data_IF_887240051822
#
_entry.id   IF_887240051822
#
_cell.length_a   1.000
_cell.length_b   1.000
_cell.length_c   1.000
_cell.angle_alpha   90.00
_cell.angle_beta   90.00
_cell.angle_gamma   90.00
#
_symmetry.space_group_name_H-M   'P 1'
#
loop_
_entity.id
_entity.type
_entity.pdbx_description
1 polymer ?
#
# COMPACT_ATOMS: atom_id res chain seq x y z
N UNK A 1 49.77 -9.54 7.21
CA UNK A 1 50.15 -10.85 8.00
C UNK A 1 50.23 -10.64 9.48
N UNK A 2 50.00 -9.19 10.05
CA UNK A 2 49.83 -8.57 11.06
C UNK A 2 48.57 -9.04 12.21
N UNK A 3 47.79 -9.83 11.22
CA UNK A 3 46.29 -10.16 11.84
C UNK A 3 46.58 -11.75 12.69
N UNK A 4 46.92 -12.53 11.93
CA UNK A 4 47.07 -14.01 11.82
C UNK A 4 48.19 -14.44 13.38
N UNK A 5 48.81 -13.36 13.28
CA UNK A 5 49.82 -13.26 14.64
C UNK A 5 48.94 -13.59 15.90
N UNK A 6 47.93 -12.07 16.09
CA UNK A 6 47.15 -12.19 17.04
C UNK A 6 46.69 -13.44 16.93
N UNK A 7 45.76 -13.48 15.92
CA UNK A 7 44.83 -14.59 16.90
C UNK A 7 45.68 -15.96 17.17
N UNK A 8 46.59 -16.08 16.32
CA UNK A 8 47.64 -17.11 17.10
C UNK A 8 48.23 -17.25 18.96
N UNK A 9 48.58 -15.56 18.91
CA UNK A 9 48.96 -15.31 20.58
C UNK A 9 47.60 -15.41 21.22
N UNK A 10 46.04 -15.42 20.91
CA UNK A 10 45.32 -15.65 22.10
C UNK A 10 44.97 -17.08 22.41
N UNK A 11 44.97 -18.00 20.79
CA UNK A 11 44.98 -19.62 21.01
C UNK A 11 45.62 -20.32 21.79
N UNK A 12 46.98 -19.42 21.97
CA UNK A 12 48.24 -19.97 22.53
C UNK A 12 47.65 -19.76 23.93
N UNK A 13 47.28 -18.88 24.55
CA UNK A 13 47.00 -18.25 25.79
C UNK A 13 45.37 -19.35 26.36
N UNK A 14 44.39 -19.73 24.99
CA UNK A 14 43.77 -20.94 25.64
C UNK A 14 43.75 -22.43 25.90
N UNK A 15 45.39 -22.79 25.73
CA UNK A 15 45.99 -24.05 26.62
C UNK A 15 45.92 -24.22 27.55
N UNK A 16 46.42 -22.71 28.12
CA UNK A 16 46.68 -22.55 29.99
C UNK A 16 45.99 -22.79 30.65
N UNK A 17 45.79 -23.65 31.51
CA UNK A 17 44.61 -23.49 32.60
C UNK A 17 44.14 -22.55 33.73
N UNK A 18 43.62 -21.63 33.22
CA UNK A 18 43.36 -20.91 33.99
C UNK A 18 42.16 -20.10 34.70
N UNK A 19 42.08 -19.95 35.17
CA UNK A 19 40.21 -19.46 35.41
C UNK A 19 39.33 -18.30 34.76
N UNK A 20 40.21 -17.64 33.73
CA UNK A 20 40.03 -16.26 33.22
C UNK A 20 39.55 -16.51 31.36
N UNK A 21 39.20 -17.69 31.40
CA UNK A 21 38.84 -18.77 30.15
C UNK A 21 37.62 -17.65 29.54
N UNK A 22 36.56 -17.87 30.20
CA UNK A 22 35.52 -17.14 29.99
C UNK A 22 36.00 -15.61 29.16
N UNK A 23 36.36 -14.41 29.46
CA UNK A 23 37.09 -13.46 29.63
C UNK A 23 37.44 -13.64 27.77
N UNK A 24 38.88 -14.61 28.26
CA UNK A 24 39.14 -14.95 27.27
C UNK A 24 38.62 -15.33 25.73
N UNK A 25 37.63 -16.23 25.91
CA UNK A 25 36.43 -16.74 24.57
C UNK A 25 35.71 -15.68 24.50
N UNK A 26 35.54 -14.31 25.15
CA UNK A 26 34.70 -13.68 24.71
C UNK A 26 35.64 -12.40 24.08
N UNK A 27 37.01 -12.45 24.46
CA UNK A 27 37.70 -11.96 23.49
C UNK A 27 38.20 -11.94 22.15
N UNK A 28 38.27 -13.66 22.16
CA UNK A 28 38.56 -14.29 21.31
C UNK A 28 37.04 -14.07 19.78
N UNK A 29 35.82 -14.19 20.57
CA UNK A 29 34.63 -13.93 19.67
C UNK A 29 34.44 -12.43 19.28
N UNK A 30 34.98 -11.66 20.05
CA UNK A 30 35.09 -10.25 19.57
C UNK A 30 35.94 -9.68 18.60
N UNK A 31 37.28 -10.29 18.73
CA UNK A 31 38.43 -10.29 17.87
C UNK A 31 37.84 -10.86 16.21
N UNK A 32 37.22 -12.30 16.71
CA UNK A 32 36.45 -12.59 15.46
C UNK A 32 35.75 -12.08 14.62
N UNK A 33 34.79 -11.40 15.24
CA UNK A 33 33.51 -10.55 14.98
C UNK A 33 34.32 -9.31 14.53
N UNK A 34 35.37 -8.78 14.78
CA UNK A 34 35.86 -7.18 14.15
C UNK A 34 36.49 -7.58 13.10
N UNK A 35 37.31 -8.56 12.83
CA UNK A 35 37.97 -9.18 11.76
C UNK A 35 37.15 -9.51 11.01
N UNK A 36 35.88 -10.48 11.28
CA UNK A 36 34.93 -11.46 10.21
C UNK A 36 33.27 -10.49 9.83
N UNK A 37 33.43 -9.38 10.89
CA UNK A 37 32.21 -8.42 10.33
C UNK A 37 33.60 -7.13 9.45
N UNK A 38 34.34 -7.50 8.93
CA UNK A 38 35.57 -6.98 8.66
C UNK A 38 34.66 -5.49 7.65
N UNK A 39 34.85 -4.48 7.86
CA UNK A 39 35.01 -3.02 7.66
C UNK A 39 35.89 -2.86 6.08
N UNK A 40 36.51 -4.00 5.75
CA UNK A 40 37.53 -3.92 4.56
C UNK A 40 36.80 -3.42 3.51
N UNK A 41 37.54 -2.36 2.81
CA UNK A 41 37.03 -2.25 1.86
C UNK A 41 36.54 -2.88 0.29
N UNK A 42 36.92 -4.02 0.48
CA UNK A 42 36.50 -5.21 -0.15
C UNK A 42 34.85 -5.93 -0.23
N UNK A 43 35.25 -5.92 1.01
CA UNK A 43 33.65 -5.99 1.82
C UNK A 43 32.52 -5.31 1.30
N UNK A 44 33.17 -4.14 1.76
CA UNK A 44 32.74 -3.24 1.79
C UNK A 44 31.70 -2.98 -0.17
N UNK A 45 32.56 -2.63 -0.55
CA UNK A 45 32.33 -2.54 -1.77
C UNK A 45 31.11 -3.63 -2.49
N UNK A 46 31.65 -4.93 -2.39
CA UNK A 46 30.51 -6.32 -2.54
C UNK A 46 29.52 -5.93 -2.04
N UNK A 47 29.11 -5.70 -0.47
CA UNK A 47 27.60 -5.41 -0.03
C UNK A 47 27.25 -4.19 -0.69
N UNK A 48 27.93 -3.27 -0.77
CA UNK A 48 27.12 -1.65 -1.85
C UNK A 48 27.03 -2.19 -3.08
N UNK A 49 27.40 -2.80 -3.88
CA UNK A 49 27.44 -3.11 -5.16
C UNK A 49 26.32 -4.07 -4.92
N UNK A 50 26.24 -5.54 -4.43
CA UNK A 50 24.41 -6.12 -4.30
C UNK A 50 23.60 -4.82 -3.79
N UNK A 51 23.14 -4.37 -3.23
CA UNK A 51 22.27 -3.24 -2.81
C UNK A 51 22.11 -2.55 -3.89
N UNK A 52 23.22 -1.73 -4.87
CA UNK A 52 23.14 -1.03 -6.14
C UNK A 52 22.45 -1.76 -7.38
N UNK A 53 22.95 -3.53 -7.50
CA UNK A 53 22.25 -3.43 -8.69
C UNK A 53 21.02 -4.34 -8.12
N UNK A 54 20.47 -4.31 -6.82
CA UNK A 54 19.08 -4.94 -6.09
C UNK A 54 18.32 -4.29 -6.63
N UNK A 55 17.33 -5.34 -8.26
CA UNK A 55 16.54 -4.89 -8.87
C UNK A 55 14.96 -4.93 -8.64
N UNK A 56 13.78 -4.25 -9.14
CA UNK A 56 12.54 -4.75 -8.74
C UNK A 56 12.11 -5.78 -10.26
N UNK A 57 11.57 -6.93 -9.22
CA UNK A 57 11.08 -7.71 -10.08
C UNK A 57 9.84 -7.55 -10.77
N UNK A 58 9.20 -8.82 -11.42
CA UNK A 58 7.83 -8.42 -11.35
C UNK A 58 6.84 -9.43 -10.12
N UNK A 59 7.97 -9.94 -9.01
CA UNK A 59 7.51 -10.21 -7.67
C UNK A 59 6.73 -8.48 -7.13
N UNK A 60 5.71 -9.06 -6.04
CA UNK A 60 4.83 -8.55 -5.39
C UNK A 60 5.90 -7.45 -4.50
N UNK A 61 5.17 -6.26 -4.67
CA UNK A 61 5.40 -4.94 -4.29
C UNK A 61 6.22 -5.35 -2.54
N UNK A 62 5.71 -5.92 -1.88
CA UNK A 62 6.32 -6.25 -0.48
C UNK A 62 7.14 -7.25 -0.57
N UNK A 63 7.26 -7.77 -1.51
CA UNK A 63 9.02 -9.16 -1.92
C UNK A 63 10.17 -8.07 -1.75
N UNK A 64 9.91 -7.34 -2.80
CA UNK A 64 10.94 -5.87 -2.77
C UNK A 64 11.17 -5.26 -1.64
N UNK A 65 10.45 -4.70 -1.03
CA UNK A 65 10.37 -4.05 0.15
C UNK A 65 11.32 -4.60 1.59
N UNK A 66 11.08 -5.97 1.37
CA UNK A 66 11.46 -6.97 2.25
C UNK A 66 12.71 -7.47 1.88
N UNK A 67 13.49 -7.07 0.91
CA UNK A 67 14.85 -7.52 0.36
C UNK A 67 15.66 -6.15 0.10
N UNK A 68 15.13 -4.91 0.42
CA UNK A 68 15.83 -3.61 0.48
C UNK A 68 15.61 -3.32 1.73
N UNK A 69 14.77 -4.01 3.03
CA UNK A 69 15.17 -3.86 4.66
C UNK A 69 16.26 -4.46 4.85
N UNK A 70 16.44 -5.86 3.93
CA UNK A 70 17.66 -7.21 4.49
C UNK A 70 19.43 -6.33 3.46
N UNK A 71 19.22 -5.95 3.01
CA UNK A 71 20.17 -5.27 1.73
C UNK A 71 20.49 -3.48 2.80
N UNK A 72 19.87 -3.15 3.11
CA UNK A 72 20.30 -1.90 4.04
C UNK A 72 21.04 -2.36 5.36
N UNK A 73 20.10 -3.37 5.76
CA UNK A 73 20.59 -3.85 7.04
C UNK A 73 21.82 -4.34 6.59
N UNK A 74 22.30 -5.29 5.84
CA UNK A 74 23.79 -5.64 5.71
C UNK A 74 24.75 -4.94 5.70
N UNK A 75 24.06 -3.34 4.69
CA UNK A 75 25.22 -2.20 4.51
C UNK A 75 25.23 -1.49 6.18
N UNK A 76 24.99 -1.59 6.87
CA UNK A 76 24.86 -0.93 8.08
C UNK A 76 25.79 -1.99 9.09
N UNK A 77 25.42 -3.35 8.70
CA UNK A 77 26.36 -4.39 9.72
C UNK A 77 27.93 -4.19 8.96
N UNK A 78 27.89 -3.58 8.08
CA UNK A 78 29.35 -3.71 7.36
C UNK A 78 30.07 -2.23 7.32
N UNK A 79 29.12 -1.08 8.37
CA UNK A 79 29.51 -0.22 8.48
C UNK A 79 29.17 1.36 7.25
N UNK A 80 28.35 0.81 6.74
CA UNK A 80 28.01 1.78 5.53
C UNK A 80 26.69 2.10 5.63
N UNK A 81 26.69 3.36 7.01
CA UNK A 81 25.82 3.90 7.43
C UNK A 81 25.16 5.33 6.43
N UNK A 82 24.15 5.46 5.55
CA UNK A 82 23.96 6.16 5.05
C UNK A 82 22.33 7.13 5.58
N UNK A 83 22.37 8.95 5.01
CA UNK A 83 21.49 9.40 5.30
C UNK A 83 19.93 8.86 4.87
N UNK A 84 18.90 8.74 5.62
CA UNK A 84 17.00 8.35 5.37
C UNK A 84 16.66 8.32 3.89
N UNK A 85 16.94 9.90 3.94
CA UNK A 85 16.66 10.62 2.93
C UNK A 85 17.51 10.12 1.51
N UNK A 86 18.65 9.84 1.22
CA UNK A 86 19.70 9.26 0.31
C UNK A 86 19.28 7.79 0.39
N UNK A 87 18.82 7.57 1.39
CA UNK A 87 18.18 5.59 0.84
C UNK A 87 16.87 5.96 0.21
N UNK A 88 16.13 6.82 0.90
CA UNK A 88 15.15 6.60 0.25
C UNK A 88 14.95 7.28 -1.43
N UNK A 89 15.92 8.17 -1.60
CA UNK A 89 15.96 8.29 -3.25
C UNK A 89 16.68 6.95 -4.02
N UNK A 90 17.89 6.26 -3.18
CA UNK A 90 17.98 5.20 -3.84
C UNK A 90 16.68 4.60 -4.31
N UNK A 91 16.00 3.89 -3.43
CA UNK A 91 14.73 3.11 -3.62
C UNK A 91 13.96 3.79 -4.53
N UNK A 92 13.46 4.87 -4.41
CA UNK A 92 12.39 5.17 -5.33
C UNK A 92 13.49 4.90 -7.13
N UNK A 93 14.81 5.34 -7.03
CA UNK A 93 15.29 4.83 -8.20
C UNK A 93 15.10 3.70 -9.10
N UNK A 94 15.22 2.85 -8.24
CA UNK A 94 14.83 1.21 -8.62
C UNK A 94 13.78 1.15 -8.84
N UNK A 95 12.43 1.41 -8.85
CA UNK A 95 11.36 1.19 -9.04
C UNK A 95 11.01 1.56 -10.53
N UNK A 96 10.11 -0.08 -11.40
CA UNK A 96 10.33 0.13 -12.55
C UNK A 96 9.12 1.52 -13.35
N UNK A 97 9.03 1.61 -14.55
CA UNK A 97 8.63 2.68 -14.86
C UNK A 97 7.01 2.51 -14.59
N UNK A 98 6.30 1.62 -14.42
CA UNK A 98 5.39 0.69 -14.20
C UNK A 98 4.26 1.71 -12.93
N UNK A 99 5.36 1.67 -11.98
CA UNK A 99 5.31 2.62 -10.80
C UNK A 99 5.71 4.04 -10.44
N UNK A 100 5.80 4.44 -11.64
CA UNK A 100 5.75 6.29 -11.71
C UNK A 100 5.34 7.28 -11.50
N UNK A 101 3.62 6.54 -11.64
CA UNK A 101 2.62 7.30 -10.61
C UNK A 101 2.83 7.40 -8.82
N UNK A 102 3.38 6.20 -8.38
CA UNK A 102 3.61 6.09 -6.90
C UNK A 102 5.01 7.02 -6.82
N UNK A 103 6.02 7.10 -7.67
CA UNK A 103 7.17 7.56 -7.53
C UNK A 103 6.54 9.36 -7.48
N UNK A 104 5.78 9.98 -8.45
CA UNK A 104 5.63 11.09 -8.66
C UNK A 104 5.06 11.05 -6.73
N UNK A 105 3.74 10.90 -6.04
CA UNK A 105 3.09 10.81 -5.32
C UNK A 105 3.81 10.68 -3.96
N UNK A 106 5.20 10.70 -3.84
CA UNK A 106 6.60 10.46 -2.89
C UNK A 106 7.18 11.52 -2.81
N UNK A 107 7.58 11.90 -4.62
CA UNK A 107 8.30 13.27 -4.39
C UNK A 107 7.74 14.26 -4.32
N UNK A 108 6.53 14.36 -4.81
CA UNK A 108 6.00 15.84 -4.55
C UNK A 108 4.94 15.71 -2.81
N UNK A 109 5.20 14.58 -1.97
CA UNK A 109 4.78 14.89 -0.65
C UNK A 109 5.16 16.09 -0.06
N UNK A 110 4.49 17.03 0.54
CA UNK A 110 5.55 17.95 1.59
C UNK A 110 5.69 17.58 2.54
N UNK A 111 6.24 16.22 2.63
CA UNK A 111 6.81 15.13 3.81
C UNK A 111 8.28 14.93 3.68
N UNK A 112 8.90 15.01 4.68
CA UNK A 112 10.35 14.37 5.00
C UNK A 112 10.34 13.17 3.76
N UNK A 113 11.31 13.22 3.20
CA UNK A 113 11.82 11.09 2.46
C UNK A 113 12.37 10.69 3.18
N UNK A 114 11.89 10.21 3.59
CA UNK A 114 12.13 8.31 4.46
C UNK A 114 11.93 7.18 4.13
N UNK A 115 13.02 6.20 4.45
CA UNK A 115 12.79 5.00 3.61
C UNK A 115 11.64 4.09 4.33
N UNK A 116 11.30 4.41 5.83
CA UNK A 116 9.80 4.28 5.90
C UNK A 116 8.40 4.91 5.44
N UNK A 117 8.47 6.42 4.96
CA UNK A 117 7.91 6.63 4.26
C UNK A 117 7.44 6.36 2.65
N UNK A 118 8.62 5.83 2.04
CA UNK A 118 8.75 5.07 0.64
C UNK A 118 7.96 3.68 0.92
N UNK A 119 8.53 2.95 2.05
CA UNK A 119 7.79 1.07 2.22
C UNK A 119 6.24 1.74 2.82
N UNK A 120 6.04 2.69 3.36
CA UNK A 120 4.50 2.64 2.98
C UNK A 120 3.68 2.74 2.54
N UNK A 121 4.30 4.07 1.87
CA UNK A 121 3.32 4.67 0.59
C UNK A 121 3.48 3.22 -0.70
N UNK A 122 4.50 1.98 -1.18
CA UNK A 122 4.33 1.26 -1.49
C UNK A 122 3.53 0.43 -1.36
N UNK A 123 3.35 -0.09 -0.22
CA UNK A 123 2.23 -0.98 0.96
C UNK A 123 0.78 -0.82 0.73
N UNK A 124 0.50 0.92 0.30
CA UNK A 124 -0.40 1.38 0.43
C UNK A 124 -1.60 1.45 -1.17
N UNK A 125 -0.01 1.67 -1.82
CA UNK A 125 -0.15 1.79 -3.22
C UNK A 125 -0.04 0.09 -4.05
N UNK A 126 -0.42 -0.72 -3.74
CA UNK A 126 0.01 -2.10 -3.89
C UNK A 126 -1.52 -3.06 -3.21
N UNK A 127 -1.80 -2.32 -2.25
CA UNK A 127 -3.30 -2.92 -1.45
C UNK A 127 -4.61 -2.13 -2.68
N UNK A 128 -4.38 -0.78 -2.53
CA UNK A 128 -5.19 0.05 -3.38
C UNK A 128 -5.47 -0.56 -5.17
N UNK A 129 -4.25 -1.04 -5.26
CA UNK A 129 -4.48 -1.97 -6.57
C UNK A 129 -5.04 -3.16 -6.79
N UNK A 130 -4.52 -3.86 -5.78
CA UNK A 130 -5.17 -5.19 -5.21
C UNK A 130 -7.07 -5.12 -4.90
N UNK A 131 -7.28 -4.32 -4.40
CA UNK A 131 -8.63 -3.59 -4.14
C UNK A 131 -9.68 -3.38 -5.51
N UNK A 132 -8.98 -2.16 -6.42
CA UNK A 132 -9.44 -2.20 -7.39
C UNK A 132 -9.66 -3.32 -8.30
N UNK A 133 -8.45 -4.24 -8.62
CA UNK A 133 -8.66 -5.27 -9.24
C UNK A 133 -9.83 -6.29 -8.29
N UNK A 134 -9.89 -6.59 -7.47
CA UNK A 134 -10.77 -7.12 -6.91
C UNK A 134 -12.23 -6.76 -7.45
N UNK A 135 -12.55 -5.68 -7.55
CA UNK A 135 -14.10 -4.95 -7.43
C UNK A 135 -14.20 -5.22 -8.90
N UNK A 136 -13.40 -5.05 -10.05
CA UNK A 136 -13.62 -5.48 -11.10
C UNK A 136 -13.81 -6.96 -11.37
N UNK A 137 -13.15 -7.61 -10.75
CA UNK A 137 -13.87 -9.29 -10.74
C UNK A 137 -15.22 -9.60 -10.45
N UNK A 138 -15.17 -9.10 -9.15
CA UNK A 138 -16.78 -8.68 -8.26
C UNK A 138 -17.78 -7.97 -8.48
N UNK A 139 -18.24 -8.17 -9.35
CA UNK A 139 -19.34 -7.90 -10.03
C UNK A 139 -21.00 -8.62 -9.38
N UNK A 140 -20.43 -9.27 -8.52
CA UNK A 140 -21.33 -10.09 -7.90
C UNK A 140 -21.86 -9.98 -5.82
N UNK A 141 -22.67 -9.02 -5.64
CA UNK A 141 -23.26 -8.58 -4.58
C UNK A 141 -22.71 -8.34 -3.11
N UNK A 142 -22.20 -7.00 -2.56
CA UNK A 142 -22.02 -6.64 -1.72
C UNK A 142 -22.47 -5.32 -1.29
N UNK A 143 -24.14 -5.50 -1.41
CA UNK A 143 -24.70 -4.72 -0.80
C UNK A 143 -24.78 -4.31 0.86
N UNK A 144 -24.25 -3.88 1.74
CA UNK A 144 -24.17 -3.00 2.95
C UNK A 144 -25.36 -3.77 3.15
N UNK A 145 -25.50 -4.70 4.25
CA UNK A 145 -26.21 -5.03 5.26
C UNK A 145 -25.99 -4.14 6.60
N UNK A 146 -26.93 -3.23 6.59
CA UNK A 146 -27.22 -2.12 7.68
C UNK A 146 -28.01 -2.57 8.78
N UNK A 147 -27.79 -4.13 9.69
CA UNK A 147 -28.65 -4.47 10.36
C UNK A 147 -29.29 -3.48 11.20
N UNK A 148 -30.53 -3.97 10.81
CA UNK A 148 -31.47 -3.16 12.13
C UNK A 148 -32.71 -4.47 12.43
N UNK A 149 -32.70 -4.73 13.72
CA UNK A 149 -33.25 -5.47 14.43
C UNK A 149 -35.28 -4.85 13.83
N UNK A 150 -35.30 -6.45 13.69
CA UNK A 150 -37.18 -6.57 14.33
C UNK A 150 -37.44 -7.96 14.46
N UNK A 151 -37.67 -8.60 15.45
CA UNK A 151 -37.86 -10.38 15.49
C UNK A 151 -39.43 -10.57 15.23
N UNK A 152 -39.13 -11.90 15.33
CA UNK A 152 -40.97 -12.24 15.20
C UNK A 152 -42.00 -11.59 14.35
N UNK A 153 -42.85 -12.44 13.38
CA UNK A 153 -43.30 -13.32 13.80
C UNK A 153 -43.67 -14.37 12.07
N UNK A 154 -43.88 -15.30 12.48
CA UNK A 154 -43.91 -16.80 11.37
C UNK A 154 -45.78 -16.53 11.21
N UNK A 155 -46.02 -16.12 10.30
CA UNK A 155 -47.54 -16.83 9.76
C UNK A 155 -47.72 -16.67 8.30
N UNK A 156 -47.43 -17.79 7.61
CA UNK A 156 -48.38 -18.49 7.02
C UNK A 156 -49.16 -17.88 5.76
N UNK A 157 -48.97 -18.63 4.84
CA UNK A 157 -49.44 -18.54 3.15
C UNK A 157 -49.39 -17.61 1.54
N UNK A 158 -48.46 -18.36 1.29
CA UNK A 158 -49.23 -19.09 0.14
C UNK A 158 -49.95 -18.11 -0.81
N UNK A 159 -49.58 -18.07 -2.19
CA UNK A 159 -50.53 -18.07 -3.07
C UNK A 159 -49.75 -17.24 -4.43
N UNK A 160 -49.62 -18.38 -5.47
CA UNK A 160 -49.70 -17.86 -6.83
C UNK A 160 -48.62 -16.74 -7.28
N UNK A 161 -48.06 -17.44 -8.55
CA UNK A 161 -47.94 -16.74 -9.90
C UNK A 161 -47.11 -15.78 -10.45
N UNK A 162 -46.13 -15.81 -11.07
CA UNK A 162 -46.13 -14.51 -12.31
C UNK A 162 -45.77 -13.64 -12.29
N UNK A 163 -44.27 -13.49 -12.63
CA UNK A 163 -44.36 -11.62 -12.71
C UNK A 163 -43.02 -11.53 -12.91
N UNK A 164 -42.22 -10.85 -14.19
CA UNK A 164 -40.93 -10.07 -14.36
C UNK A 164 -41.95 -8.73 -13.96
N UNK A 165 -41.45 -8.26 -13.29
CA UNK A 165 -41.63 -6.49 -13.06
C UNK A 165 -40.74 -5.91 -12.89
N UNK A 166 -40.09 -4.79 -13.85
CA UNK A 166 -39.43 -4.16 -14.31
C UNK A 166 -39.32 -2.84 -13.23
N UNK A 167 -38.57 -2.53 -12.26
CA UNK A 167 -38.36 -1.31 -11.26
C UNK A 167 -38.74 -0.20 -12.14
N UNK A 168 -38.84 0.07 -13.38
CA UNK A 168 -38.55 1.31 -14.11
C UNK A 168 -40.29 2.64 -14.24
N UNK A 169 -41.45 1.87 -13.82
CA UNK A 169 -42.67 2.57 -13.27
C UNK A 169 -42.63 3.93 -12.02
N UNK A 170 -41.56 3.37 -11.35
CA UNK A 170 -42.19 4.17 -9.97
C UNK A 170 -41.23 5.40 -9.82
N UNK A 171 -40.51 6.45 -11.11
CA UNK A 171 -40.03 7.44 -10.79
C UNK A 171 -41.02 8.61 -12.27
N UNK A 172 -40.73 9.96 -11.42
CA UNK A 172 -41.09 10.90 -12.44
C UNK A 172 -41.07 11.03 -13.28
N UNK A 173 -41.21 11.32 -14.95
CA UNK A 173 -40.66 11.30 -15.65
C UNK A 173 -40.79 12.76 -16.18
N UNK A 174 -40.06 13.46 -17.17
CA UNK A 174 -39.93 14.57 -17.98
C UNK A 174 -41.88 15.13 -18.38
N UNK A 175 -42.23 16.39 -17.36
CA UNK A 175 -43.76 16.36 -17.67
C UNK A 175 -44.88 15.78 -17.17
N UNK A 176 -44.39 14.54 -16.02
CA UNK A 176 -45.50 13.64 -15.38
C UNK A 176 -44.44 13.02 -14.13
N UNK A 177 -45.48 13.40 -13.28
CA UNK A 177 -45.66 13.30 -11.80
C UNK A 177 -46.42 12.04 -11.15
N UNK A 178 -45.69 11.02 -11.06
CA UNK A 178 -46.02 9.76 -10.07
C UNK A 178 -46.18 10.01 -8.86
N UNK A 179 -47.39 10.17 -7.96
CA UNK A 179 -48.03 10.17 -6.55
C UNK A 179 -47.20 8.96 -6.17
N UNK A 180 -46.94 7.56 -6.41
CA UNK A 180 -46.66 6.70 -5.93
C UNK A 180 -45.03 6.55 -5.27
N UNK A 181 -44.04 7.03 -6.13
CA UNK A 181 -43.01 7.19 -6.31
C UNK A 181 -42.38 7.51 -4.48
N UNK A 182 -43.09 8.47 -3.96
CA UNK A 182 -42.40 8.55 -2.36
C UNK A 182 -43.49 9.69 -2.16
N UNK A 183 -43.74 9.56 -0.85
CA UNK A 183 -45.01 10.23 0.12
C UNK A 183 -44.50 12.11 0.68
N UNK A 184 -42.99 12.04 0.04
CA UNK A 184 -41.96 12.90 0.26
C UNK A 184 -42.70 13.94 -0.39
N UNK A 185 -42.63 13.96 -1.89
CA UNK A 185 -42.76 15.19 -2.79
C UNK A 185 -44.21 14.64 -3.00
N UNK A 186 -44.59 16.38 -3.48
CA UNK A 186 -45.79 16.29 -3.89
C UNK A 186 -45.17 16.70 -5.25
N UNK A 187 -46.62 16.90 -5.91
CA UNK A 187 -46.64 17.62 -7.43
C UNK A 187 -45.69 18.70 -7.41
N UNK A 188 -46.24 19.70 -6.45
CA UNK A 188 -45.69 21.20 -6.52
C UNK A 188 -44.42 21.70 -6.46
N UNK A 189 -43.58 20.21 -5.94
CA UNK A 189 -42.20 20.09 -6.01
C UNK A 189 -41.31 19.33 -6.79
N UNK A 190 -41.77 18.58 -7.52
CA UNK A 190 -41.30 17.57 -8.39
C UNK A 190 -40.73 18.95 -9.66
N UNK A 191 -39.47 18.16 -9.69
CA UNK A 191 -38.46 18.84 -10.43
C UNK A 191 -38.40 18.47 -11.94
N UNK A 192 -39.68 17.55 -12.23
CA UNK A 192 -39.71 17.12 -13.59
C UNK A 192 -40.86 18.14 -14.04
N UNK A 193 -41.79 18.67 -13.11
CA UNK A 193 -42.99 19.24 -13.47
C UNK A 193 -42.98 20.54 -13.39
N UNK A 194 -42.13 20.96 -12.37
CA UNK A 194 -40.87 22.66 -12.10
C UNK A 194 -39.50 22.52 -12.46
N UNK A 195 -39.21 22.75 -13.68
CA UNK A 195 -38.09 22.80 -14.07
C UNK A 195 -37.61 23.89 -13.17
N UNK A 196 -37.76 25.21 -12.80
CA UNK A 196 -37.67 26.36 -12.21
C UNK A 196 -37.16 25.62 -10.54
N UNK A 197 -37.56 24.93 -10.18
CA UNK A 197 -36.75 24.05 -8.69
C UNK A 197 -36.00 23.40 -8.51
N UNK A 198 -35.40 22.81 -9.74
CA UNK A 198 -34.46 22.31 -10.33
C UNK A 198 -33.03 22.35 -9.17
N UNK A 199 -32.47 21.79 -8.33
CA UNK A 199 -31.71 22.59 -8.67
C UNK A 199 -30.32 22.66 -9.16
N UNK A 200 -29.36 24.41 -8.79
CA UNK A 200 -28.34 24.43 -9.63
C UNK A 200 -27.53 23.63 -10.65
N UNK A 201 -27.26 22.67 -9.70
CA UNK A 201 -26.09 21.33 -10.10
C UNK A 201 -26.61 20.74 -11.80
N UNK A 202 -28.41 20.60 -11.85
CA UNK A 202 -28.67 20.26 -12.94
C UNK A 202 -29.48 20.95 -14.06
N UNK A 203 -29.31 22.24 -13.87
CA UNK A 203 -29.36 23.43 -14.52
C UNK A 203 -28.33 23.22 -15.88
N UNK A 204 -28.32 22.33 -16.73
CA UNK A 204 -27.08 22.62 -18.54
C UNK A 204 -28.09 22.46 -19.39
N UNK A 205 -28.14 23.69 -19.94
CA UNK A 205 -27.39 23.40 -21.71
C UNK A 205 -30.10 23.29 -22.51
N UNK A 206 -30.04 24.48 -22.26
CA UNK A 206 -31.20 25.05 -23.54
C UNK A 206 -30.99 26.05 -24.28
N UNK A 207 -29.56 25.89 -24.99
CA UNK A 207 -29.48 27.21 -25.92
C UNK A 207 -29.07 26.49 -27.15
N UNK A 208 -29.77 26.15 -27.94
CA UNK A 208 -29.42 26.02 -29.79
C UNK A 208 -30.14 26.08 -30.20
N UNK A 209 -31.59 26.90 -30.73
CA UNK A 209 -31.57 27.00 -32.17
C UNK A 209 -32.73 28.12 -32.43
N UNK A 210 -32.42 29.57 -32.43
CA UNK A 210 -33.13 30.17 -33.67
C UNK A 210 -32.19 31.62 -33.95
N UNK A 211 -31.44 31.53 -34.75
CA UNK A 211 -30.81 32.86 -35.48
C UNK A 211 -30.67 32.30 -36.75
N UNK A 212 -31.41 32.68 -38.16
CA UNK A 212 -31.09 32.91 -39.02
C UNK A 212 -32.47 32.71 -39.93
#
# INVERSE_FOLDING_TARGET
>A
MTGLLELQGVLDDLESPNSDNHNLAKEIWKSIKDRFSSLQSSNCTQIFNDFLHLNFREDPINSFIAEVRVAIKKMIDVGIDLPQDILAYLVLFKFPSSLHLLKRQIMHSDKDLKVKFVFNHSTQFNNKSRAETRETGSLTDAALYTGKNERFNWTMRASTASGTNSRKDSRCTEGHHNSKQDYNHKSESCWHLHPDKAPAYTAKKTCSTACS
#
